data_IF_924014915748
#
_entry.id   IF_924014915748
#
_cell.length_a   1.000
_cell.length_b   1.000
_cell.length_c   1.000
_cell.angle_alpha   90.00
_cell.angle_beta   90.00
_cell.angle_gamma   90.00
#
_symmetry.space_group_name_H-M   'P 1'
#
loop_
_entity.id
_entity.type
_entity.pdbx_description
1 polymer ?
#
# COMPACT_ATOMS: atom_id res chain seq x y z
N UNK A 1 -46.46 -56.14 49.29
CA UNK A 1 -45.32 -56.58 48.85
C UNK A 1 -45.23 -56.04 47.04
N UNK A 2 -44.12 -55.86 46.35
CA UNK A 2 -43.85 -55.08 45.60
C UNK A 2 -43.57 -53.20 45.57
N UNK A 3 -42.19 -52.92 45.83
CA UNK A 3 -42.01 -51.30 45.30
C UNK A 3 -41.89 -50.96 43.78
N UNK A 4 -42.17 -49.79 44.09
CA UNK A 4 -42.10 -48.66 42.93
C UNK A 4 -40.38 -48.47 42.55
N UNK A 5 -40.17 -48.51 41.41
CA UNK A 5 -38.76 -48.30 41.04
C UNK A 5 -39.08 -46.61 40.72
N UNK A 6 -37.89 -46.03 41.64
CA UNK A 6 -37.54 -44.37 41.29
C UNK A 6 -36.48 -44.32 40.73
N UNK A 7 -36.44 -44.00 39.31
CA UNK A 7 -35.06 -44.09 38.61
C UNK A 7 -34.52 -42.47 39.07
N UNK A 8 -32.93 -42.24 39.52
CA UNK A 8 -32.56 -41.04 39.34
C UNK A 8 -31.72 -40.67 38.24
N UNK A 9 -31.96 -39.85 37.12
CA UNK A 9 -31.54 -39.35 36.10
C UNK A 9 -30.77 -38.24 36.30
N UNK A 10 -29.13 -38.54 36.60
CA UNK A 10 -28.11 -37.58 36.29
C UNK A 10 -28.19 -36.58 35.04
N UNK A 11 -28.57 -35.12 35.38
CA UNK A 11 -28.06 -34.34 34.15
C UNK A 11 -27.21 -33.70 33.93
N UNK A 12 -26.03 -34.38 33.35
CA UNK A 12 -24.59 -33.46 33.13
C UNK A 12 -24.89 -31.92 32.28
N UNK A 13 -24.48 -31.04 32.82
CA UNK A 13 -24.83 -29.67 32.19
C UNK A 13 -23.58 -29.53 31.20
N UNK A 14 -23.31 -29.93 30.00
CA UNK A 14 -22.38 -30.10 29.25
C UNK A 14 -22.00 -28.22 29.14
N UNK A 15 -21.05 -27.83 29.54
CA UNK A 15 -20.68 -26.43 29.34
C UNK A 15 -19.89 -26.33 27.54
N UNK A 16 -20.40 -25.81 26.57
CA UNK A 16 -20.28 -25.33 24.96
C UNK A 16 -20.11 -24.41 25.44
N UNK A 17 -18.40 -24.03 25.36
CA UNK A 17 -17.63 -22.92 24.71
C UNK A 17 -17.73 -22.49 23.75
N UNK A 18 -18.19 -21.04 23.18
CA UNK A 18 -18.61 -20.59 22.34
C UNK A 18 -17.27 -20.46 21.27
N UNK A 19 -16.42 -20.80 20.82
CA UNK A 19 -15.62 -20.25 20.44
C UNK A 19 -15.59 -19.41 19.03
N UNK A 20 -15.67 -17.91 19.63
CA UNK A 20 -16.37 -17.10 17.65
C UNK A 20 -15.09 -17.14 17.08
N UNK A 21 -15.25 -18.34 16.34
CA UNK A 21 -14.48 -17.19 14.83
C UNK A 21 -16.06 -17.26 14.55
N UNK A 22 -15.45 -15.55 13.87
CA UNK A 22 -16.06 -14.93 12.85
C UNK A 22 -15.56 -14.95 11.42
N UNK A 23 -16.53 -16.15 11.08
CA UNK A 23 -16.57 -16.33 9.53
C UNK A 23 -16.72 -15.34 8.76
N UNK A 24 -15.70 -14.63 7.49
CA UNK A 24 -16.06 -13.88 6.56
C UNK A 24 -17.35 -14.53 5.92
N UNK A 25 -18.32 -13.59 6.00
CA UNK A 25 -19.78 -13.44 5.47
C UNK A 25 -19.33 -12.97 3.70
N UNK A 26 -20.65 -14.26 3.16
CA UNK A 26 -20.75 -14.08 1.57
C UNK A 26 -20.81 -12.78 1.76
N UNK A 27 -20.89 -12.00 0.41
CA UNK A 27 -21.25 -10.86 -0.63
C UNK A 27 -22.69 -10.71 -0.61
N UNK A 28 -23.41 -9.98 -0.06
CA UNK A 28 -25.31 -10.44 0.29
C UNK A 28 -25.99 -9.31 -1.00
N UNK A 29 -26.76 -9.40 -2.05
CA UNK A 29 -27.16 -8.21 -2.38
C UNK A 29 -27.81 -7.13 -2.23
N UNK A 30 -27.36 -6.52 -0.72
CA UNK A 30 -28.26 -5.57 -0.06
C UNK A 30 -26.66 -4.48 0.12
N UNK A 31 -25.83 -4.37 -0.71
CA UNK A 31 -24.46 -3.64 -0.59
C UNK A 31 -24.40 -2.07 -0.13
N UNK A 32 -24.91 -1.53 0.84
CA UNK A 32 -25.11 -0.18 0.66
C UNK A 32 -23.69 0.28 0.20
N UNK A 33 -24.34 1.60 -0.42
CA UNK A 33 -23.03 2.57 -1.26
C UNK A 33 -22.06 2.66 0.15
N UNK A 34 -21.48 1.91 0.64
CA UNK A 34 -20.35 2.22 1.63
C UNK A 34 -19.12 1.99 0.94
N UNK A 35 -18.80 3.47 1.49
CA UNK A 35 -16.80 3.62 2.08
C UNK A 35 -15.93 2.33 2.77
N UNK A 36 -14.98 2.33 1.91
CA UNK A 36 -14.61 1.16 2.35
C UNK A 36 -12.83 1.23 2.24
N UNK A 37 -12.23 0.03 3.23
CA UNK A 37 -11.12 0.49 3.06
C UNK A 37 -10.30 -1.21 2.45
N UNK A 38 -9.84 -1.22 0.94
CA UNK A 38 -9.10 -2.42 0.25
C UNK A 38 -7.97 -2.61 0.91
N UNK A 39 -7.55 -3.54 1.19
CA UNK A 39 -5.99 -4.10 1.65
C UNK A 39 -5.69 -5.00 0.48
N UNK A 40 -4.77 -4.61 -0.22
CA UNK A 40 -4.24 -5.48 -0.99
C UNK A 40 -2.71 -6.73 -0.43
N UNK A 41 -3.23 -7.85 -0.40
CA UNK A 41 -2.06 -8.56 -0.18
C UNK A 41 -1.42 -9.20 -1.08
N UNK A 42 -0.10 -8.80 -0.75
CA UNK A 42 0.93 -9.56 -1.83
C UNK A 42 0.86 -10.99 -2.39
N UNK A 43 0.89 -11.71 -0.97
CA UNK A 43 0.90 -13.39 -0.86
C UNK A 43 2.25 -13.40 -0.55
N UNK A 44 2.70 -14.53 -1.00
CA UNK A 44 4.00 -15.37 -1.41
C UNK A 44 4.57 -15.18 -2.78
N UNK A 45 5.58 -14.98 -3.34
CA UNK A 45 6.08 -14.80 -4.08
C UNK A 45 6.32 -16.04 -5.11
N UNK A 46 5.76 -16.46 -6.22
CA UNK A 46 5.87 -17.88 -6.66
C UNK A 46 4.65 -18.77 -6.50
N UNK A 47 3.57 -18.12 -5.42
CA UNK A 47 2.71 -19.07 -4.90
C UNK A 47 1.37 -18.46 -5.61
N UNK A 48 1.40 -17.84 -6.26
CA UNK A 48 -0.24 -17.15 -6.95
C UNK A 48 -1.34 -17.14 -6.02
N UNK A 49 -1.27 -16.16 -4.87
CA UNK A 49 -2.17 -16.48 -3.43
C UNK A 49 -2.13 -15.09 -3.40
N UNK A 50 -1.98 -13.97 -4.10
CA UNK A 50 -2.57 -12.66 -3.85
C UNK A 50 -3.82 -12.54 -3.74
N UNK A 51 -4.09 -11.64 -2.80
CA UNK A 51 -6.11 -11.83 -2.62
C UNK A 51 -6.28 -9.83 -2.19
N UNK A 52 -7.33 -9.84 -2.72
CA UNK A 52 -8.05 -8.43 -2.09
C UNK A 52 -8.57 -7.98 -1.09
N UNK A 53 -8.70 -7.84 0.33
CA UNK A 53 -9.42 -7.71 1.18
C UNK A 53 -10.16 -6.63 0.97
N UNK A 54 -11.62 -6.54 1.49
CA UNK A 54 -12.01 -5.26 1.76
C UNK A 54 -12.62 -4.46 3.14
N UNK A 55 -12.26 -3.81 3.57
CA UNK A 55 -12.93 -3.39 5.07
C UNK A 55 -13.97 -2.66 5.09
N UNK A 56 -15.06 -2.93 5.93
CA UNK A 56 -16.24 -1.53 5.93
C UNK A 56 -15.61 -0.58 7.26
N UNK A 57 -15.70 0.11 7.86
CA UNK A 57 -15.72 0.65 8.83
C UNK A 57 -16.52 0.82 9.69
N UNK A 58 -17.98 1.12 9.52
CA UNK A 58 -18.90 1.62 9.64
C UNK A 58 -19.41 0.52 10.37
N UNK A 59 -19.53 -1.16 9.59
CA UNK A 59 -20.15 -2.13 10.29
C UNK A 59 -18.81 -3.02 10.94
N UNK A 60 -17.58 -2.59 10.77
CA UNK A 60 -16.55 -2.99 11.39
C UNK A 60 -16.45 -4.91 10.59
N UNK A 61 -16.73 -5.00 10.00
CA UNK A 61 -17.40 -6.59 8.67
C UNK A 61 -15.35 -6.13 8.03
N UNK A 62 -15.31 -7.27 7.69
CA UNK A 62 -14.19 -7.60 6.31
C UNK A 62 -14.44 -8.80 5.58
N UNK A 63 -14.31 -8.96 4.27
CA UNK A 63 -14.38 -9.80 3.52
C UNK A 63 -13.22 -10.08 3.09
N UNK A 64 -12.55 -11.12 2.95
CA UNK A 64 -11.63 -11.94 2.72
C UNK A 64 -11.58 -12.23 1.02
N UNK A 65 -10.80 -11.85 0.51
CA UNK A 65 -10.64 -12.19 -1.18
C UNK A 65 -11.82 -11.55 -1.90
N UNK A 66 -12.44 -10.29 -1.67
CA UNK A 66 -13.14 -9.82 -2.81
C UNK A 66 -13.10 -9.74 -4.22
N UNK A 67 -11.71 -10.11 -5.02
CA UNK A 67 -12.15 -10.03 -6.08
C UNK A 67 -11.92 -11.82 -6.76
N UNK A 68 -11.90 -12.54 -6.31
CA UNK A 68 -11.69 -13.99 -6.26
C UNK A 68 -13.27 -14.32 -5.81
N UNK A 69 -13.98 -14.29 -5.04
CA UNK A 69 -15.38 -14.24 -4.52
C UNK A 69 -16.44 -13.27 -5.89
N UNK A 70 -16.27 -12.23 -6.32
CA UNK A 70 -16.45 -11.47 -6.79
C UNK A 70 -16.52 -12.24 -8.71
N UNK A 71 -15.48 -12.35 -9.30
CA UNK A 71 -15.02 -12.51 -10.14
C UNK A 71 -14.46 -14.13 -10.83
N UNK A 72 -14.34 -15.05 -9.64
CA UNK A 72 -14.62 -16.87 -9.47
C UNK A 72 -12.88 -16.93 -10.03
N UNK A 73 -11.96 -15.86 -9.61
CA UNK A 73 -10.62 -16.35 -10.18
C UNK A 73 -9.28 -15.84 -9.49
N UNK A 74 -8.56 -16.02 -9.21
CA UNK A 74 -6.84 -15.44 -8.62
C UNK A 74 -7.13 -14.61 -8.96
N UNK A 75 -6.78 -13.23 -8.39
CA UNK A 75 -6.11 -11.91 -8.33
C UNK A 75 -4.48 -12.31 -9.05
N UNK A 76 -3.76 -12.85 -8.69
CA UNK A 76 -2.58 -13.18 -9.23
C UNK A 76 -1.40 -13.43 -8.15
N UNK A 77 -0.15 -13.22 -8.61
CA UNK A 77 0.81 -13.38 -7.62
C UNK A 77 1.81 -11.80 -7.54
N UNK A 78 2.13 -11.96 -6.05
CA UNK A 78 2.60 -10.20 -5.67
C UNK A 78 1.89 -9.24 -6.24
N UNK A 79 0.81 -8.59 -5.51
CA UNK A 79 0.40 -7.67 -5.63
C UNK A 79 0.60 -6.60 -5.08
N UNK A 80 1.15 -5.73 -5.61
CA UNK A 80 1.92 -4.69 -4.96
C UNK A 80 1.62 -3.14 -4.75
N UNK A 81 0.63 -3.02 -5.52
CA UNK A 81 0.10 -1.26 -5.52
C UNK A 81 -1.44 -1.50 -6.02
N UNK A 82 -2.11 -0.74 -5.01
CA UNK A 82 -3.55 -0.40 -5.41
C UNK A 82 -3.95 0.93 -5.41
N UNK A 83 -4.91 1.25 -6.46
CA UNK A 83 -4.72 3.03 -6.74
C UNK A 83 -6.32 3.15 -7.41
N UNK A 84 -7.18 3.80 -6.66
CA UNK A 84 -8.42 4.29 -6.64
C UNK A 84 -8.48 5.50 -7.50
N UNK A 85 -9.06 5.61 -8.99
CA UNK A 85 -9.17 6.92 -9.59
C UNK A 85 -10.27 6.88 -9.99
N UNK A 86 -11.59 7.73 -10.13
CA UNK A 86 -12.18 7.65 -10.32
C UNK A 86 -13.24 6.35 -9.91
N UNK A 87 -13.97 6.08 -10.73
CA UNK A 87 -15.10 4.68 -10.85
C UNK A 87 -14.08 3.22 -11.32
N UNK A 88 -12.91 3.47 -10.77
CA UNK A 88 -11.94 2.24 -10.89
C UNK A 88 -11.31 2.11 -9.71
N UNK A 89 -10.51 0.97 -9.55
CA UNK A 89 -10.10 0.61 -8.82
C UNK A 89 -8.49 -0.38 -9.48
N UNK A 90 -7.43 0.15 -9.68
CA UNK A 90 -6.51 -0.38 -10.29
C UNK A 90 -5.58 -1.13 -9.73
N UNK A 91 -5.12 -2.38 -9.65
CA UNK A 91 -4.43 -3.49 -8.93
C UNK A 91 -3.23 -3.80 -9.76
N UNK A 92 -1.84 -3.36 -8.86
CA UNK A 92 -0.81 -3.73 -9.80
C UNK A 92 -0.54 -5.10 -9.34
N UNK A 93 -0.13 -6.35 -9.93
CA UNK A 93 -0.10 -7.57 -9.54
C UNK A 93 1.64 -7.47 -10.81
N UNK A 94 2.68 -7.42 -9.69
CA UNK A 94 3.39 -7.19 -10.38
C UNK A 94 4.28 -8.90 -10.83
N UNK A 95 4.36 -10.11 -10.14
CA UNK A 95 4.84 -11.23 -10.30
C UNK A 95 3.78 -11.79 -11.67
N UNK A 96 2.97 -11.05 -12.00
CA UNK A 96 1.89 -11.77 -12.91
C UNK A 96 1.81 -10.83 -13.96
N UNK A 97 2.66 -9.58 -14.41
CA UNK A 97 2.76 -8.94 -15.40
C UNK A 97 1.80 -7.99 -16.02
N UNK A 98 0.84 -7.80 -14.98
CA UNK A 98 -0.84 -7.11 -15.49
C UNK A 98 -1.10 -6.27 -13.98
N UNK A 99 -1.72 -5.07 -14.67
CA UNK A 99 -2.66 -4.56 -13.66
C UNK A 99 -4.16 -5.25 -14.32
N UNK A 100 -5.16 -5.52 -12.69
CA UNK A 100 -6.38 -5.52 -12.94
C UNK A 100 -7.13 -4.60 -12.40
N UNK A 101 -8.39 -4.20 -13.29
CA UNK A 101 -9.38 -3.59 -12.70
C UNK A 101 -10.51 -3.54 -12.50
N UNK A 102 -10.93 -3.42 -11.84
CA UNK A 102 -12.55 -3.65 -11.20
C UNK A 102 -13.26 -2.57 -10.82
N UNK A 103 -14.39 -2.46 -10.71
CA UNK A 103 -15.44 -1.37 -10.17
C UNK A 103 -15.69 -1.57 -8.80
N UNK A 104 -15.28 0.08 -8.14
CA UNK A 104 -15.28 -0.43 -6.54
C UNK A 104 -16.49 -0.23 -6.13
N UNK A 105 -17.78 -0.57 -6.20
CA UNK A 105 -18.64 -0.47 -5.61
C UNK A 105 -18.95 -2.45 -5.70
N UNK A 106 -19.29 -2.53 -6.85
CA UNK A 106 -19.28 -4.24 -6.97
C UNK A 106 -18.10 -5.11 -7.19
N UNK A 107 -17.23 -4.82 -7.18
CA UNK A 107 -15.84 -5.47 -7.14
C UNK A 107 -15.37 -6.60 -8.45
N UNK A 108 -16.61 -5.96 -9.34
CA UNK A 108 -16.83 -6.95 -10.92
C UNK A 108 -15.37 -6.40 -11.71
N UNK A 109 -14.77 -7.58 -12.29
CA UNK A 109 -13.65 -7.33 -13.07
C UNK A 109 -14.21 -6.57 -14.25
N UNK A 110 -12.93 -5.29 -14.30
CA UNK A 110 -13.55 -4.41 -15.98
C UNK A 110 -12.90 -5.08 -17.32
N UNK A 111 -11.79 -5.11 -16.40
CA UNK A 111 -10.24 -5.54 -17.91
C UNK A 111 -9.21 -5.86 -17.04
N UNK A 112 -7.86 -6.57 -17.77
CA UNK A 112 -6.80 -6.83 -17.23
C UNK A 112 -5.93 -6.13 -18.78
N UNK A 113 -5.18 -5.77 -17.70
CA UNK A 113 -3.98 -4.34 -18.89
C UNK A 113 -3.05 -5.29 -18.47
N UNK A 114 -2.48 -5.87 -19.52
CA UNK A 114 -0.91 -6.64 -19.82
C UNK A 114 0.49 -6.25 -19.90
N UNK A 115 1.28 -5.99 -19.46
CA UNK A 115 2.49 -5.60 -19.28
C UNK A 115 3.66 -6.95 -19.33
N UNK A 116 3.77 -8.07 -20.36
CA UNK A 116 4.87 -8.82 -20.48
C UNK A 116 5.89 -8.54 -20.01
N UNK A 117 6.39 -9.31 -18.91
CA UNK A 117 8.03 -9.34 -18.97
C UNK A 117 8.32 -7.81 -18.37
N UNK A 118 7.32 -7.22 -17.25
CA UNK A 118 7.39 -5.36 -17.47
C UNK A 118 8.12 -5.86 -15.78
N UNK A 119 7.60 -6.27 -14.51
CA UNK A 119 7.55 -6.53 -13.52
C UNK A 119 7.16 -5.37 -13.05
N UNK A 120 5.81 -4.89 -13.29
CA UNK A 120 4.84 -3.48 -12.43
C UNK A 120 5.10 -3.86 -11.36
N UNK A 121 5.14 -2.20 -10.95
CA UNK A 121 5.27 -1.87 -9.76
C UNK A 121 4.27 -1.30 -8.68
N UNK A 122 4.79 0.04 -9.11
CA UNK A 122 2.82 1.40 -8.59
C UNK A 122 2.81 1.93 -9.88
N UNK A 123 1.48 2.73 -9.67
CA UNK A 123 0.56 3.27 -10.45
C UNK A 123 0.74 4.68 -10.04
N UNK A 124 0.39 5.46 -11.27
CA UNK A 124 -0.32 6.83 -10.96
C UNK A 124 -1.20 7.31 -12.14
N UNK A 125 -2.20 7.73 -11.57
CA UNK A 125 -3.05 8.02 -12.98
C UNK A 125 -3.22 9.75 -13.04
N UNK A 126 -3.20 9.86 -14.42
CA UNK A 126 -3.23 11.32 -14.99
C UNK A 126 -4.36 11.67 -16.05
N UNK A 127 -5.18 12.16 -15.92
CA UNK A 127 -6.38 12.18 -17.02
C UNK A 127 -7.12 10.73 -17.49
N UNK A 128 -6.38 10.52 -18.34
CA UNK A 128 -7.17 9.13 -19.45
C UNK A 128 -5.57 8.60 -19.12
N UNK A 129 -4.41 8.65 -18.81
CA UNK A 129 -3.28 8.11 -18.94
C UNK A 129 -2.88 7.42 -17.60
N UNK A 130 -2.37 5.99 -17.27
CA UNK A 130 -1.92 5.52 -16.52
C UNK A 130 -0.69 5.51 -16.41
N UNK A 131 0.66 5.86 -15.48
CA UNK A 131 2.04 5.67 -15.73
C UNK A 131 2.72 4.59 -14.62
N UNK A 132 3.13 3.45 -15.38
CA UNK A 132 3.60 2.03 -14.13
C UNK A 132 4.62 1.82 -14.46
N UNK A 133 5.04 2.14 -13.07
CA UNK A 133 6.71 1.72 -13.01
C UNK A 133 7.23 0.61 -13.03
N UNK A 134 8.11 -0.13 -13.52
CA UNK A 134 8.73 -1.22 -14.24
C UNK A 134 10.23 -1.77 -13.92
N UNK A 135 10.26 -2.69 -12.75
CA UNK A 135 11.57 -2.45 -11.74
C UNK A 135 13.16 -3.06 -12.60
N UNK A 136 12.69 -3.97 -13.50
CA UNK A 136 13.57 -5.00 -14.46
C UNK A 136 13.74 -3.74 -15.45
N UNK A 137 12.99 -3.00 -15.92
CA UNK A 137 13.17 -2.57 -17.37
C UNK A 137 14.00 -1.14 -17.24
N UNK A 138 13.94 -0.50 -15.90
CA UNK A 138 13.98 0.78 -15.61
C UNK A 138 13.86 1.94 -16.64
N UNK A 139 12.38 1.64 -16.48
CA UNK A 139 11.08 2.14 -17.16
C UNK A 139 9.81 2.07 -17.10
N UNK A 140 8.62 3.39 -17.09
CA UNK A 140 7.40 3.47 -17.32
C UNK A 140 6.91 3.19 -18.41
N UNK A 141 6.03 2.53 -17.63
CA UNK A 141 4.65 1.88 -19.04
C UNK A 141 3.72 2.92 -19.14
N UNK A 142 3.45 3.15 -20.11
CA UNK A 142 2.02 4.10 -20.47
C UNK A 142 1.27 3.50 -20.69
N UNK A 143 -0.23 3.85 -19.92
CA UNK A 143 -1.04 3.03 -20.74
C UNK A 143 -2.73 3.80 -20.79
N UNK A 144 -3.60 3.67 -21.63
CA UNK A 144 -4.68 4.29 -22.08
C UNK A 144 -5.60 3.67 -20.90
N UNK A 145 -6.30 4.36 -19.55
CA UNK A 145 -6.97 3.92 -18.64
C UNK A 145 -8.39 3.84 -19.15
N UNK A 146 -8.53 3.92 -20.34
CA UNK A 146 -10.03 3.84 -20.79
C UNK A 146 -10.20 2.73 -22.01
N UNK A 147 -9.63 2.18 -22.00
CA UNK A 147 -9.49 1.18 -23.41
C UNK A 147 -8.50 -0.29 -22.88
N UNK A 148 -7.27 0.01 -21.89
CA UNK A 148 -6.06 -0.39 -21.33
C UNK A 148 -5.35 -1.23 -21.97
N UNK A 149 -5.03 -0.42 -23.66
CA UNK A 149 -3.73 -0.46 -24.18
C UNK A 149 -2.89 0.33 -23.68
N UNK A 150 -1.60 -0.54 -24.28
CA UNK A 150 -0.30 0.38 -23.95
C UNK A 150 -0.21 0.99 -24.60
N UNK A 151 0.17 2.31 -24.46
CA UNK A 151 0.35 3.78 -25.36
C UNK A 151 1.96 3.74 -25.78
N UNK A 152 2.75 3.64 -24.16
CA UNK A 152 4.43 3.31 -24.85
C UNK A 152 4.29 2.22 -23.38
N UNK A 153 5.26 1.22 -24.45
CA UNK A 153 5.71 0.32 -23.88
C UNK A 153 6.76 0.44 -22.72
N UNK A 154 7.90 1.24 -23.14
CA UNK A 154 9.15 1.49 -22.43
C UNK A 154 9.45 3.36 -22.31
N UNK A 155 9.07 4.12 -21.60
CA UNK A 155 9.60 5.45 -21.07
C UNK A 155 10.58 5.50 -20.26
N UNK A 156 12.29 5.36 -20.52
CA UNK A 156 13.21 5.14 -20.35
C UNK A 156 13.20 6.51 -19.11
N UNK A 157 13.33 6.05 -17.65
CA UNK A 157 13.76 6.35 -16.60
C UNK A 157 14.84 6.32 -15.39
N UNK A 158 15.18 6.22 -14.26
CA UNK A 158 16.47 6.05 -13.65
C UNK A 158 16.18 4.23 -13.49
N UNK A 159 17.11 3.79 -12.87
CA UNK A 159 17.27 2.15 -12.21
C UNK A 159 16.74 1.96 -11.32
N UNK A 160 15.98 0.56 -11.63
CA UNK A 160 14.79 0.35 -10.40
C UNK A 160 13.54 1.16 -9.94
N UNK A 161 12.76 1.49 -10.74
CA UNK A 161 12.04 2.80 -10.09
C UNK A 161 10.85 1.89 -9.18
N UNK A 162 11.11 2.47 -8.07
CA UNK A 162 9.85 2.19 -7.15
C UNK A 162 8.62 2.35 -6.74
N UNK A 163 9.12 4.12 -6.71
CA UNK A 163 8.12 4.85 -6.59
C UNK A 163 7.46 6.01 -7.50
N UNK A 164 6.08 6.81 -7.68
CA UNK A 164 5.29 7.11 -8.67
C UNK A 164 4.58 8.25 -8.02
N UNK A 165 4.24 9.13 -8.68
CA UNK A 165 3.28 10.26 -7.77
C UNK A 165 2.56 10.74 -9.11
N UNK A 166 1.45 11.71 -9.27
CA UNK A 166 0.64 12.56 -10.11
C UNK A 166 0.50 14.04 -9.11
N UNK A 167 1.11 14.61 -9.71
CA UNK A 167 0.39 15.98 -9.10
C UNK A 167 1.16 17.24 -10.01
N UNK A 168 0.17 18.46 -10.06
CA UNK A 168 0.85 19.28 -10.76
C UNK A 168 0.86 19.54 -12.26
N UNK A 169 0.40 18.50 -12.90
CA UNK A 169 0.62 18.29 -14.13
C UNK A 169 1.43 17.23 -14.86
N UNK A 170 1.94 16.54 -13.49
CA UNK A 170 3.75 16.26 -14.01
C UNK A 170 3.15 14.79 -13.30
N UNK A 171 4.80 13.96 -13.19
CA UNK A 171 4.59 12.39 -13.01
C UNK A 171 5.75 12.56 -12.38
N UNK A 172 5.82 12.26 -11.06
CA UNK A 172 7.34 12.12 -10.33
C UNK A 172 7.82 10.23 -10.06
N UNK A 173 8.49 9.86 -10.67
CA UNK A 173 9.48 8.94 -10.87
C UNK A 173 10.20 8.80 -9.65
N UNK A 174 10.51 7.38 -8.57
CA UNK A 174 11.60 7.77 -7.75
C UNK A 174 12.31 6.17 -8.36
N UNK A 175 13.63 6.92 -8.57
CA UNK A 175 14.61 5.52 -9.10
C UNK A 175 15.11 4.93 -7.92
N UNK A 176 14.51 3.63 -7.06
CA UNK A 176 15.71 3.31 -5.99
C UNK A 176 17.04 2.82 -6.50
N UNK A 177 17.05 2.36 -7.76
CA UNK A 177 18.20 1.52 -8.22
C UNK A 177 18.56 0.34 -6.47
N UNK A 178 17.51 -0.03 -6.30
CA UNK A 178 18.01 -1.10 -4.60
C UNK A 178 18.92 -0.38 -4.02
N UNK A 179 18.88 1.40 -3.70
CA UNK A 179 19.86 2.00 -2.76
C UNK A 179 20.88 2.75 -3.46
N UNK A 180 21.10 1.94 -4.67
CA UNK A 180 22.08 2.50 -6.00
C UNK A 180 22.07 3.73 -7.18
N UNK A 181 20.61 4.16 -6.91
CA UNK A 181 20.15 5.19 -7.58
C UNK A 181 19.53 6.62 -6.89
N UNK A 182 19.57 7.25 -7.21
CA UNK A 182 19.30 8.77 -6.19
C UNK A 182 18.63 9.69 -7.13
N UNK A 183 17.64 9.44 -7.96
CA UNK A 183 17.28 9.99 -8.91
C UNK A 183 15.67 9.89 -8.78
N UNK A 184 15.15 11.67 -8.69
CA UNK A 184 13.54 11.13 -9.22
C UNK A 184 13.59 12.03 -10.91
N UNK A 185 12.74 11.05 -11.49
CA UNK A 185 12.28 11.49 -13.02
C UNK A 185 11.02 12.40 -12.99
N UNK A 186 11.08 14.19 -13.28
CA UNK A 186 9.91 14.15 -14.03
C UNK A 186 9.47 13.80 -15.11
N UNK A 187 8.40 13.54 -15.43
CA UNK A 187 7.74 13.13 -16.40
C UNK A 187 6.70 14.04 -17.00
N UNK A 188 6.61 15.53 -18.22
CA UNK A 188 5.34 15.83 -18.68
C UNK A 188 4.57 14.95 -19.26
N UNK A 189 3.18 14.91 -18.53
CA UNK A 189 2.28 13.72 -19.55
C UNK A 189 1.57 14.20 -20.80
N UNK A 190 1.85 15.37 -20.99
CA UNK A 190 1.21 15.99 -22.32
C UNK A 190 2.06 15.39 -23.22
N UNK A 191 3.17 15.55 -23.00
CA UNK A 191 4.53 14.68 -24.07
C UNK A 191 4.52 13.63 -23.89
N UNK A 192 4.85 12.95 -23.05
CA UNK A 192 5.40 11.70 -22.55
C UNK A 192 6.99 11.43 -22.15
N UNK A 193 7.25 12.77 -21.67
CA UNK A 193 8.92 13.35 -21.96
C UNK A 193 9.45 12.75 -20.58
N UNK A 194 10.25 12.83 -19.98
CA UNK A 194 10.86 13.05 -19.15
C UNK A 194 12.12 14.52 -19.04
N UNK A 195 11.49 15.84 -18.31
CA UNK A 195 12.10 16.93 -18.83
C UNK A 195 12.72 17.09 -17.23
N UNK A 196 13.27 16.48 -16.37
CA UNK A 196 14.03 16.94 -15.20
C UNK A 196 14.59 15.19 -14.73
N UNK A 197 15.23 15.78 -14.07
CA UNK A 197 15.95 14.66 -13.12
C UNK A 197 16.24 15.49 -11.78
N UNK A 198 15.72 15.38 -10.85
CA UNK A 198 16.31 15.68 -9.45
C UNK A 198 17.01 14.69 -8.68
N UNK A 199 18.67 15.24 -8.51
CA UNK A 199 19.22 14.29 -7.43
C UNK A 199 19.07 14.47 -5.60
N UNK A 200 18.59 13.10 -4.83
CA UNK A 200 18.32 13.17 -3.36
C UNK A 200 19.47 12.33 -2.70
N UNK A 201 19.39 11.58 -1.70
CA UNK A 201 19.86 10.77 -1.47
C UNK A 201 19.57 9.43 -1.94
N UNK A 202 20.08 8.19 -1.49
CA UNK A 202 20.35 6.75 -1.99
C UNK A 202 18.89 5.89 -1.67
N UNK A 203 18.54 5.46 -2.86
CA UNK A 203 17.04 4.76 -2.65
C UNK A 203 15.89 5.43 -2.36
N UNK A 204 15.61 6.55 -3.61
CA UNK A 204 14.49 7.15 -2.91
C UNK A 204 12.92 5.84 -3.56
N UNK A 205 12.38 6.30 -2.93
CA UNK A 205 10.55 5.03 -3.41
C UNK A 205 9.39 5.62 -2.48
N UNK A 206 8.99 6.35 -1.64
CA UNK A 206 8.05 6.72 -1.27
C UNK A 206 7.69 7.95 -1.09
N UNK A 207 6.40 8.08 -2.26
CA UNK A 207 5.98 10.13 -1.74
C UNK A 207 4.84 10.08 -1.18
N UNK A 208 4.37 11.27 -0.04
CA UNK A 208 3.75 11.86 0.25
C UNK A 208 3.35 14.10 0.20
N UNK A 209 2.57 13.80 -0.13
CA UNK A 209 2.07 15.67 -0.30
C UNK A 209 1.54 16.13 1.36
N UNK A 210 2.37 17.06 1.44
CA UNK A 210 1.95 17.69 2.05
C UNK A 210 1.56 19.39 1.79
N UNK A 211 0.06 19.68 1.58
CA UNK A 211 -0.98 20.01 0.59
C UNK A 211 -0.60 21.48 1.22
N UNK A 212 -0.72 21.36 2.44
CA UNK A 212 -0.73 23.41 2.38
C UNK A 212 0.62 23.64 2.41
N UNK A 213 1.49 23.20 2.03
CA UNK A 213 2.63 23.79 1.14
C UNK A 213 3.10 23.77 0.44
N UNK A 214 2.19 23.07 -0.55
CA UNK A 214 2.60 22.60 -2.10
C UNK A 214 3.68 21.48 -1.72
N UNK A 215 4.40 20.83 -0.88
CA UNK A 215 5.13 20.26 -0.95
C UNK A 215 4.86 19.06 -0.96
N UNK A 216 5.86 18.10 -2.20
CA UNK A 216 5.98 16.95 -2.46
C UNK A 216 6.93 16.19 -1.47
N UNK A 217 7.17 15.37 -0.62
CA UNK A 217 7.77 14.74 0.09
C UNK A 217 8.32 13.62 -0.12
N UNK A 218 9.56 13.27 -0.64
CA UNK A 218 10.36 12.06 -1.08
C UNK A 218 10.91 11.17 -0.19
N UNK A 219 10.32 9.83 0.76
CA UNK A 219 11.52 9.13 1.24
C UNK A 219 12.33 8.44 0.44
N UNK A 220 13.77 8.69 0.70
CA UNK A 220 15.10 7.97 0.79
C UNK A 220 15.21 6.83 1.69
N UNK A 221 15.57 5.60 1.42
CA UNK A 221 15.73 4.53 2.54
C UNK A 221 17.09 4.46 2.70
N UNK A 222 17.89 4.82 1.83
CA UNK A 222 18.99 4.97 2.03
C UNK A 222 19.70 3.79 0.99
N UNK A 223 20.88 3.32 1.02
CA UNK A 223 21.58 2.10 0.82
C UNK A 223 22.20 1.00 1.66
N UNK A 224 21.71 -0.24 1.44
CA UNK A 224 22.59 -1.21 2.43
C UNK A 224 23.76 -1.31 1.66
N UNK A 225 24.84 -1.50 2.16
CA UNK A 225 25.94 -1.56 1.67
C UNK A 225 26.43 -3.34 1.91
N UNK A 226 27.54 -3.56 1.56
CA UNK A 226 27.83 -5.29 1.73
C UNK A 226 27.76 -5.25 3.37
N UNK A 227 27.54 -6.55 3.55
CA UNK A 227 27.55 -7.30 5.13
C UNK A 227 28.66 -7.15 5.86
N UNK A 228 30.18 -6.94 4.71
CA UNK A 228 31.03 -7.30 4.87
C UNK A 228 31.63 -6.12 5.87
N UNK A 229 31.26 -4.67 5.27
CA UNK A 229 31.63 -3.37 5.40
C UNK A 229 30.48 -2.43 6.35
N UNK A 230 29.96 -2.52 7.59
CA UNK A 230 29.07 -1.66 8.08
C UNK A 230 28.87 -0.23 8.01
N UNK A 231 30.16 0.51 7.29
CA UNK A 231 30.77 1.66 7.18
C UNK A 231 29.95 2.14 5.46
N UNK A 232 29.54 1.36 5.10
CA UNK A 232 28.70 1.49 3.29
C UNK A 232 27.53 2.25 3.78
N UNK A 233 27.15 2.08 4.44
CA UNK A 233 25.11 2.11 4.68
C UNK A 233 25.20 3.54 4.81
N UNK A 234 23.82 4.17 3.68
CA UNK A 234 23.54 5.24 3.55
C UNK A 234 22.32 5.53 4.60
N UNK A 235 22.30 6.82 5.71
CA UNK A 235 20.78 6.74 6.36
C UNK A 235 19.63 7.09 5.76
N UNK A 236 18.24 6.58 6.31
CA UNK A 236 17.50 6.77 5.47
C UNK A 236 17.58 8.92 5.63
N UNK A 237 16.54 9.55 4.77
CA UNK A 237 16.58 10.68 4.74
C UNK A 237 15.11 10.63 3.76
N UNK A 238 14.51 12.29 4.41
CA UNK A 238 13.49 12.83 3.37
C UNK A 238 13.55 14.33 2.98
N UNK A 239 13.21 14.45 1.76
CA UNK A 239 13.62 15.49 0.73
C UNK A 239 12.10 16.10 0.81
N UNK A 240 11.90 17.25 0.63
CA UNK A 240 10.72 18.32 0.11
C UNK A 240 10.90 19.21 -1.36
N UNK A 241 10.52 18.39 -2.10
CA UNK A 241 10.73 19.17 -3.29
C UNK A 241 9.07 19.97 -3.53
N UNK A 242 9.04 21.54 -3.68
CA UNK A 242 8.06 22.13 -4.22
C UNK A 242 7.72 21.99 -5.45
N UNK A 243 6.47 21.55 -5.74
CA UNK A 243 5.40 21.12 -6.99
C UNK A 243 5.82 22.26 -7.89
N UNK A 244 6.03 23.47 -7.39
CA UNK A 244 5.29 24.42 -8.96
C UNK A 244 7.16 24.62 -9.30
N UNK A 245 8.02 24.36 -8.94
CA UNK A 245 9.67 24.87 -9.50
C UNK A 245 10.27 23.45 -9.19
N UNK A 246 9.78 22.57 -9.14
CA UNK A 246 10.75 21.29 -8.97
C UNK A 246 12.02 21.17 -7.64
N UNK A 247 11.88 22.34 -6.89
CA UNK A 247 13.42 22.40 -6.56
C UNK A 247 13.07 21.93 -4.97
N UNK A 248 14.28 21.10 -4.41
CA UNK A 248 14.06 21.08 -3.09
C UNK A 248 14.12 22.01 -2.21
N UNK A 249 13.00 21.86 -1.58
CA UNK A 249 13.02 23.14 -0.31
C UNK A 249 13.24 22.78 1.04
N UNK A 250 13.41 21.76 1.17
CA UNK A 250 13.81 20.93 2.66
C UNK A 250 14.13 19.88 2.63
N UNK A 251 14.66 19.12 3.95
CA UNK A 251 14.88 17.76 4.41
C UNK A 251 14.91 17.54 5.74
N UNK A 252 14.85 16.23 5.55
CA UNK A 252 15.03 15.77 7.34
C UNK A 252 15.45 14.55 7.22
N UNK A 253 16.55 14.10 8.34
CA UNK A 253 17.27 12.80 8.07
C UNK A 253 16.66 12.09 8.66
N UNK A 254 16.08 10.87 8.33
CA UNK A 254 15.56 10.15 9.19
C UNK A 254 16.17 8.80 9.89
N UNK A 255 17.34 8.80 9.77
CA UNK A 255 17.89 7.61 9.93
C UNK A 255 17.54 6.09 9.69
N UNK A 256 18.18 4.88 10.12
CA UNK A 256 17.65 3.93 9.62
C UNK A 256 17.49 3.67 8.46
N UNK A 257 16.55 2.69 8.11
CA UNK A 257 16.16 2.50 6.39
C UNK A 257 14.75 2.55 6.38
N UNK A 258 14.17 3.61 6.55
CA UNK A 258 12.39 3.62 6.63
C UNK A 258 12.24 3.31 5.33
N UNK A 259 10.83 2.71 5.26
CA UNK A 259 9.60 2.74 4.79
C UNK A 259 8.44 2.94 4.69
N UNK A 260 7.49 3.35 3.61
CA UNK A 260 6.17 4.06 3.02
C UNK A 260 6.58 5.15 4.15
N UNK A 261 5.56 6.12 3.19
CA UNK A 261 5.35 7.63 3.61
C UNK A 261 3.95 7.74 3.86
N UNK A 262 3.60 8.07 4.50
CA UNK A 262 2.22 8.90 4.78
C UNK A 262 2.38 10.23 5.31
N UNK A 263 2.07 11.71 5.17
CA UNK A 263 1.62 12.52 5.55
C UNK A 263 -0.22 13.07 5.86
N UNK A 264 0.15 13.84 7.60
CA UNK A 264 -1.00 14.36 7.68
C UNK A 264 -1.21 15.54 8.41
N UNK A 265 -1.71 16.62 8.51
CA UNK A 265 -1.81 17.70 9.08
C UNK A 265 -0.43 18.15 10.03
N UNK A 266 0.82 18.10 8.85
CA UNK A 266 1.68 18.94 9.52
C UNK A 266 3.18 17.92 9.83
N UNK A 267 2.32 16.49 10.18
CA UNK A 267 3.35 15.53 10.27
C UNK A 267 2.91 14.07 9.05
N UNK A 268 4.61 13.42 9.61
CA UNK A 268 4.79 12.32 8.58
C UNK A 268 4.96 11.36 9.29
N UNK A 269 4.09 9.95 8.56
CA UNK A 269 4.24 9.01 9.51
C UNK A 269 5.04 7.95 8.38
N UNK A 270 5.83 7.02 8.85
CA UNK A 270 6.91 6.22 8.31
C UNK A 270 7.01 4.96 9.20
N UNK A 271 7.06 3.96 8.18
CA UNK A 271 7.71 2.35 8.96
C UNK A 271 9.31 2.45 9.15
N UNK A 272 9.21 2.47 10.42
CA UNK A 272 11.04 2.45 11.11
C UNK A 272 11.44 1.25 11.90
N UNK A 273 12.27 0.43 11.76
CA UNK A 273 12.76 -0.77 12.51
C UNK A 273 11.46 -1.38 13.21
N UNK A 274 10.64 -1.74 12.09
CA UNK A 274 9.17 -2.03 12.43
C UNK A 274 8.09 -1.19 13.01
N UNK A 275 8.93 -0.38 13.87
CA UNK A 275 7.77 0.94 14.58
C UNK A 275 6.98 1.50 13.47
N UNK A 276 6.22 2.48 14.31
CA UNK A 276 5.58 3.63 13.59
C UNK A 276 6.60 4.59 13.93
N UNK A 277 7.48 5.38 12.79
CA UNK A 277 7.90 7.29 13.27
C UNK A 277 7.01 7.80 13.59
N UNK A 278 6.97 9.28 13.79
CA UNK A 278 6.16 9.94 13.73
C UNK A 278 7.14 11.12 13.41
N UNK A 279 7.26 12.24 12.95
CA UNK A 279 7.79 13.24 12.25
C UNK A 279 7.02 14.69 12.34
N UNK A 280 7.32 15.53 12.84
CA UNK A 280 6.99 17.05 12.75
C UNK A 280 7.70 17.51 11.81
N UNK A 281 7.09 18.02 10.50
CA UNK A 281 7.39 18.86 9.58
C UNK A 281 8.51 19.97 9.38
N UNK A 282 7.48 20.80 10.38
CA UNK A 282 8.06 22.33 10.91
C UNK A 282 9.01 22.09 11.94
N UNK A 283 9.31 21.43 12.98
CA UNK A 283 10.01 21.46 13.99
C UNK A 283 11.19 20.21 13.84
N UNK A 284 11.39 19.46 12.85
CA UNK A 284 11.98 18.07 12.65
C UNK A 284 12.29 17.22 13.57
N UNK A 285 11.63 17.21 14.67
CA UNK A 285 11.44 16.48 15.56
C UNK A 285 10.60 14.75 15.52
N UNK A 286 11.66 13.92 15.77
CA UNK A 286 11.59 12.52 15.20
C UNK A 286 10.97 11.71 16.81
N UNK A 287 9.62 11.14 16.60
CA UNK A 287 9.47 9.95 17.75
C UNK A 287 9.45 8.71 17.01
N UNK A 288 10.95 8.29 17.09
CA UNK A 288 11.22 6.97 16.78
C UNK A 288 9.91 5.58 16.60
N UNK A 289 9.68 5.56 18.14
CA UNK A 289 8.62 4.57 18.85
C UNK A 289 7.25 4.62 18.65
N UNK A 290 6.87 6.14 17.70
CA UNK A 290 5.37 6.82 17.94
C UNK A 290 4.41 5.84 18.09
N UNK A 291 4.00 4.40 17.36
CA UNK A 291 3.50 3.50 17.75
C UNK A 291 4.42 1.70 17.80
N UNK A 292 4.53 1.37 18.21
CA UNK A 292 5.51 0.30 18.36
C UNK A 292 4.86 -1.07 18.15
N UNK A 293 5.15 -1.70 17.51
CA UNK A 293 4.77 -3.07 16.17
C UNK A 293 6.03 -3.87 15.27
N UNK A 294 5.43 -4.33 14.52
CA UNK A 294 6.18 -4.76 13.46
C UNK A 294 5.41 -4.76 11.99
N UNK A 295 5.23 -3.90 11.47
CA UNK A 295 4.65 -3.09 10.23
C UNK A 295 5.31 -3.40 8.90
N UNK A 296 4.61 -3.71 8.30
CA UNK A 296 5.18 -4.05 6.90
C UNK A 296 4.78 -3.10 5.73
N UNK A 297 3.33 -2.61 6.40
CA UNK A 297 2.43 -1.63 5.45
C UNK A 297 1.71 -0.24 6.12
N UNK A 298 1.89 0.68 5.71
CA UNK A 298 1.47 1.62 6.45
C UNK A 298 0.10 2.44 5.20
N UNK A 299 -0.82 2.86 5.37
CA UNK A 299 -1.79 3.80 4.97
C UNK A 299 -2.47 4.79 5.79
N UNK A 300 -3.00 6.23 5.65
CA UNK A 300 -3.69 6.96 5.90
C UNK A 300 -5.03 7.51 5.22
N UNK A 301 -6.16 7.29 6.42
CA UNK A 301 -7.73 7.84 5.50
C UNK A 301 -7.90 9.49 6.14
N UNK A 302 -7.56 9.87 5.27
CA UNK A 302 -7.55 11.74 5.41
C UNK A 302 -8.87 12.20 5.90
N UNK A 303 -9.71 11.42 5.70
CA UNK A 303 -11.43 11.42 6.17
C UNK A 303 -11.48 11.52 7.52
N UNK A 304 -11.09 10.34 7.94
CA UNK A 304 -11.47 10.03 9.30
C UNK A 304 -10.08 10.34 10.62
N UNK A 305 -9.10 10.46 9.55
CA UNK A 305 -7.76 11.12 10.29
C UNK A 305 -6.96 9.36 10.88
N UNK A 306 -7.51 8.52 10.37
CA UNK A 306 -6.96 7.57 10.88
C UNK A 306 -5.49 7.22 10.51
N UNK A 307 -4.76 6.00 11.34
CA UNK A 307 -3.79 5.68 10.53
C UNK A 307 -4.14 3.85 10.78
N UNK A 308 -3.27 3.29 9.30
CA UNK A 308 -3.80 2.01 9.45
C UNK A 308 -2.72 1.23 8.82
N UNK A 309 -1.77 0.30 9.86
CA UNK A 309 -0.84 -0.53 9.88
C UNK A 309 -0.88 -1.69 10.29
N UNK A 310 0.02 -2.32 8.72
CA UNK A 310 -0.40 -3.59 8.69
C UNK A 310 0.79 -4.92 9.24
N UNK A 311 0.79 -5.74 9.81
CA UNK A 311 1.61 -6.56 10.15
C UNK A 311 1.78 -7.83 9.22
N UNK A 312 2.83 -8.11 8.70
CA UNK A 312 2.54 -9.42 8.11
C UNK A 312 2.47 -11.15 8.62
N UNK A 313 3.02 -10.42 9.88
CA UNK A 313 3.48 -11.77 11.14
C UNK A 313 4.34 -12.05 10.52
N UNK A 314 4.43 -13.41 9.90
CA UNK A 314 5.53 -14.20 9.97
C UNK A 314 5.81 -14.59 8.63
N UNK A 315 5.02 -13.85 7.50
CA UNK A 315 5.25 -13.73 5.74
C UNK A 315 4.11 -15.14 5.34
N UNK A 316 3.89 -15.92 6.50
CA UNK A 316 2.92 -17.09 6.44
C UNK A 316 1.84 -17.37 6.45
N UNK A 317 1.24 -17.00 7.67
CA UNK A 317 0.19 -16.73 7.96
C UNK A 317 -0.58 -15.42 7.91
N UNK A 318 -2.08 -15.55 7.76
CA UNK A 318 -2.89 -14.27 7.61
C UNK A 318 -2.42 -12.79 8.64
N UNK A 319 -2.16 -12.01 7.70
CA UNK A 319 -1.44 -10.52 8.62
C UNK A 319 -3.08 -9.86 9.50
N UNK A 320 -2.37 -9.10 10.24
CA UNK A 320 -3.31 -7.72 10.92
C UNK A 320 -2.91 -6.90 10.42
N UNK A 321 -4.10 -5.88 10.17
CA UNK A 321 -4.13 -4.58 10.45
C UNK A 321 -4.94 -4.10 11.90
N UNK A 322 -4.14 -3.20 12.39
CA UNK A 322 -3.71 -2.59 13.32
C UNK A 322 -4.57 -0.59 13.03
N UNK A 323 -5.53 -0.08 13.67
CA UNK A 323 -6.03 1.05 13.40
C UNK A 323 -5.84 1.76 14.25
N UNK A 324 -5.32 2.85 14.36
CA UNK A 324 -4.82 4.04 15.26
C UNK A 324 -5.65 5.43 15.03
N UNK A 325 -5.74 6.59 16.17
CA UNK A 325 -6.04 7.77 15.52
C UNK A 325 -4.70 8.25 15.76
N UNK A 326 -4.36 9.80 15.21
CA UNK A 326 -3.28 10.53 15.08
C UNK A 326 -2.59 10.52 16.36
N UNK A 327 -3.31 10.63 17.45
CA UNK A 327 -2.52 10.22 19.18
C UNK A 327 -2.08 9.42 19.09
N UNK A 328 -1.95 8.28 18.25
CA UNK A 328 -1.18 6.91 18.75
C UNK A 328 -2.40 5.98 19.08
N UNK A 329 -3.53 6.48 19.40
CA UNK A 329 -4.48 5.26 20.29
C UNK A 329 -4.64 4.54 19.63
N UNK A 330 -4.61 3.41 19.88
CA UNK A 330 -5.16 1.83 19.54
C UNK A 330 -6.91 2.25 19.24
N UNK A 331 -7.40 1.77 18.40
CA UNK A 331 -8.93 1.74 18.07
C UNK A 331 -9.48 -0.04 17.90
N UNK A 332 -8.35 -0.17 16.87
CA UNK A 332 -9.51 -1.82 16.94
C UNK A 332 -8.02 -2.52 15.94
N UNK A 333 -8.17 -3.93 15.66
CA UNK A 333 -7.57 -4.77 14.77
C UNK A 333 -8.49 -5.43 14.08
N UNK A 334 -7.64 -6.10 13.03
CA UNK A 334 -8.70 -7.04 12.22
C UNK A 334 -7.63 -7.93 11.39
N UNK A 335 -7.97 -9.28 11.19
CA UNK A 335 -7.18 -10.12 10.58
C UNK A 335 -7.59 -10.01 8.89
N UNK A 336 -6.37 -9.95 7.72
CA UNK A 336 -6.65 -9.85 6.46
C UNK A 336 -5.57 -11.38 5.56
N UNK A 337 -5.63 -11.26 4.52
CA UNK A 337 -4.95 -12.27 3.75
C UNK A 337 -2.86 -12.11 4.10
N UNK A 338 -2.41 -12.75 3.52
CA UNK A 338 -1.10 -12.96 3.78
C UNK A 338 -0.17 -11.59 3.15
N UNK A 339 0.78 -11.54 3.99
CA UNK A 339 1.57 -10.10 3.63
C UNK A 339 0.47 -8.45 3.17
N UNK A 340 0.10 -8.09 3.91
CA UNK A 340 -0.77 -7.24 3.48
C UNK A 340 0.09 -5.84 3.60
N UNK A 341 0.16 -5.31 1.98
CA UNK A 341 1.28 -4.43 1.60
C UNK A 341 0.56 -3.31 0.76
N UNK A 342 -0.66 -2.84 0.74
CA UNK A 342 -1.07 -1.73 0.17
C UNK A 342 -2.56 -0.81 0.75
N UNK A 343 -2.73 -0.33 0.52
CA UNK A 343 -4.16 0.28 1.20
C UNK A 343 -4.47 1.29 0.00
N UNK A 344 -6.16 1.43 -0.26
CA UNK A 344 -6.81 2.13 -1.20
C UNK A 344 -7.98 2.09 0.02
N UNK A 345 -8.46 3.39 -0.11
CA UNK A 345 -9.54 4.05 0.82
C UNK A 345 -10.44 5.09 -0.10
N UNK A 346 -11.63 3.77 -0.07
CA UNK A 346 -12.47 4.17 -0.65
C UNK A 346 -13.67 5.39 -0.04
N UNK A 347 -13.33 6.58 -0.15
CA UNK A 347 -13.96 7.69 0.59
C UNK A 347 -15.55 8.43 0.52
#
# INVERSE_FOLDING_TARGET
MKPLKSFLVLSIILLLSLNSCKKSEPLTSETPKLKGVYILNEGNFGRNNSTLSYYIPDSNLVYEDVFYQVNGRNLGDTGNDIVIAGNRVYIVVNNSDKIEVIEPITHKWLRTILTPNASPYKIAIWGTKGYVTNLYRNAVTVIDVNTGSVLIDTLKVGNNPTGIFSINGKIYVANSGFGYDNRVSVINPQTDKVIKEIKLHDGPDAFALEESKNRLWVLCYGSYGDWQNPDDDTYGKMFAIDITTDNIVDSIIVGGHPSRLVILEGFAYTIKDGNIARINLSTKEIQENFIEGNFYSLGIDILNKLLYCADAKDYVRKGEVYVYDLSGKFIKKFQVGVIPSSFGFVN
#
